data_IF_998691399835
#
_entry.id   IF_998691399835
#
_cell.length_a   1.000
_cell.length_b   1.000
_cell.length_c   1.000
_cell.angle_alpha   90.00
_cell.angle_beta   90.00
_cell.angle_gamma   90.00
#
_symmetry.space_group_name_H-M   'P 1'
#
loop_
_entity.id
_entity.type
_entity.pdbx_description
1 polymer ?
#
# COMPACT_ATOMS: atom_id res chain seq x y z
N UNK A 1 0.84 13.87 22.59
CA UNK A 1 2.10 13.49 23.86
C UNK A 1 1.74 13.98 24.97
N UNK A 2 2.45 12.37 26.06
CA UNK A 2 2.46 13.35 27.18
C UNK A 2 3.87 12.95 27.56
N UNK A 3 4.56 14.07 28.36
CA UNK A 3 5.66 14.13 28.98
C UNK A 3 5.57 14.16 30.66
N UNK A 4 6.29 13.35 30.98
CA UNK A 4 6.60 13.25 32.99
C UNK A 4 7.99 13.58 33.29
N UNK A 5 8.07 14.13 34.08
CA UNK A 5 9.17 14.64 34.67
C UNK A 5 9.88 15.56 34.54
N UNK A 6 9.36 16.62 33.48
CA UNK A 6 9.87 17.94 33.02
C UNK A 6 8.89 18.81 33.12
N UNK A 7 8.47 20.11 33.43
CA UNK A 7 7.32 21.32 32.73
C UNK A 7 7.75 21.88 31.74
N UNK A 8 7.24 22.85 31.72
CA UNK A 8 7.27 23.49 29.70
C UNK A 8 7.49 24.78 30.73
N UNK A 9 8.21 25.55 29.71
CA UNK A 9 8.52 27.03 29.99
C UNK A 9 7.83 28.15 30.43
N UNK A 10 8.24 28.76 31.43
CA UNK A 10 7.01 29.60 31.74
C UNK A 10 5.97 29.41 32.90
N UNK A 11 6.03 28.10 33.02
CA UNK A 11 5.25 27.09 34.44
C UNK A 11 6.24 27.39 35.82
N UNK A 12 5.88 27.27 36.75
CA UNK A 12 6.04 27.36 38.21
C UNK A 12 6.54 25.99 38.41
N UNK A 13 7.67 26.10 38.55
CA UNK A 13 8.66 24.62 38.69
C UNK A 13 9.13 24.50 40.60
N UNK A 14 8.53 24.17 41.22
CA UNK A 14 8.75 24.33 42.68
C UNK A 14 9.56 23.37 43.07
N UNK A 15 9.85 22.40 42.35
CA UNK A 15 10.25 20.86 42.27
C UNK A 15 11.67 20.67 41.54
N UNK A 16 12.07 22.23 40.92
CA UNK A 16 13.50 21.88 40.09
C UNK A 16 13.36 21.26 39.31
N UNK A 17 12.48 20.22 38.24
CA UNK A 17 12.60 19.89 37.38
C UNK A 17 13.08 20.40 36.00
N UNK A 18 13.55 19.44 35.08
CA UNK A 18 14.01 19.88 34.09
C UNK A 18 12.81 20.63 33.25
N UNK A 19 13.27 21.95 32.80
CA UNK A 19 12.39 22.79 32.05
C UNK A 19 12.49 22.43 30.47
N UNK A 20 11.36 22.24 29.65
CA UNK A 20 11.19 21.81 28.28
C UNK A 20 11.50 23.63 27.63
N UNK A 21 12.35 24.06 26.69
CA UNK A 21 11.95 25.21 26.63
C UNK A 21 11.81 25.31 24.89
N UNK A 22 11.72 24.06 24.16
CA UNK A 22 11.20 23.97 22.98
C UNK A 22 11.06 22.55 22.06
N UNK A 23 9.79 22.26 21.63
CA UNK A 23 9.50 20.76 21.40
C UNK A 23 9.11 21.03 19.71
N UNK A 24 9.90 20.50 18.87
CA UNK A 24 9.50 20.31 16.99
C UNK A 24 9.10 18.98 17.34
N UNK A 25 7.70 18.91 16.31
CA UNK A 25 7.72 17.41 16.13
C UNK A 25 8.06 17.19 14.26
N UNK A 26 8.94 16.66 13.78
CA UNK A 26 8.87 17.06 12.60
C UNK A 26 7.97 15.27 11.70
N UNK A 27 7.27 16.21 10.71
CA UNK A 27 6.33 14.72 9.84
C UNK A 27 7.61 14.31 8.79
N UNK A 28 7.98 12.91 8.21
CA UNK A 28 8.72 12.11 7.56
C UNK A 28 7.89 11.35 6.37
N UNK A 29 8.33 11.85 5.19
CA UNK A 29 7.38 11.17 4.36
C UNK A 29 8.30 10.80 2.89
N UNK A 30 8.02 10.69 2.24
CA UNK A 30 8.93 10.87 0.72
C UNK A 30 8.38 11.96 -0.01
N UNK A 31 9.56 12.26 -0.72
CA UNK A 31 9.63 13.47 -1.00
C UNK A 31 9.03 13.94 -2.55
N UNK A 32 7.99 12.76 -3.29
CA UNK A 32 7.07 12.87 -4.46
C UNK A 32 6.58 14.56 -4.65
N UNK A 33 6.67 14.89 -5.44
CA UNK A 33 6.25 16.29 -5.98
C UNK A 33 4.64 16.30 -6.14
N UNK A 34 4.03 17.21 -5.38
CA UNK A 34 2.67 17.45 -5.30
C UNK A 34 2.05 18.00 -6.52
N UNK A 35 1.52 17.47 -7.48
CA UNK A 35 1.28 17.56 -8.89
C UNK A 35 -0.49 18.18 -9.24
N UNK A 36 -1.28 17.76 -7.86
CA UNK A 36 -2.76 18.03 -8.06
C UNK A 36 -3.12 18.86 -6.84
N UNK A 37 -3.72 19.53 -6.72
CA UNK A 37 -4.48 20.44 -5.66
C UNK A 37 -6.35 20.41 -6.03
N UNK A 38 -7.27 20.16 -4.80
CA UNK A 38 -8.82 19.41 -4.96
C UNK A 38 -9.11 20.60 -4.28
N UNK A 39 -10.16 21.58 -4.60
CA UNK A 39 -10.97 22.96 -3.70
C UNK A 39 -12.40 22.83 -4.39
N UNK A 40 -13.51 22.79 -3.51
CA UNK A 40 -14.98 23.28 -3.94
C UNK A 40 -15.45 23.94 -2.77
N UNK A 41 -16.94 23.99 -3.19
CA UNK A 41 -17.89 25.14 -2.28
C UNK A 41 -18.10 24.31 -0.84
N UNK A 42 -18.15 22.99 -0.91
CA UNK A 42 -18.63 22.01 0.06
C UNK A 42 -17.09 21.78 1.40
N UNK A 43 -17.33 22.46 2.17
CA UNK A 43 -16.41 22.25 3.74
C UNK A 43 -16.36 20.79 3.87
N UNK A 44 -17.34 19.76 3.07
CA UNK A 44 -17.16 18.23 3.91
C UNK A 44 -15.82 17.47 3.03
N UNK A 45 -16.56 18.03 1.41
CA UNK A 45 -15.45 17.57 0.82
C UNK A 45 -14.10 18.04 0.64
N UNK A 46 -13.68 19.16 1.30
CA UNK A 46 -12.50 19.59 1.43
C UNK A 46 -11.83 19.42 2.26
N UNK A 47 -12.58 18.56 3.47
CA UNK A 47 -11.89 17.72 4.45
C UNK A 47 -11.94 16.38 4.28
N UNK A 48 -12.44 16.00 3.51
CA UNK A 48 -12.34 14.25 2.84
C UNK A 48 -11.01 14.62 2.47
N UNK A 49 -10.84 15.36 1.08
CA UNK A 49 -9.55 15.69 0.94
C UNK A 49 -8.26 15.72 1.35
N UNK A 50 -8.32 16.56 2.50
CA UNK A 50 -7.46 16.81 3.65
C UNK A 50 -6.84 16.05 4.54
N UNK A 51 -7.81 14.80 4.87
CA UNK A 51 -7.67 13.69 5.64
C UNK A 51 -7.04 12.74 4.48
N UNK A 52 -7.59 12.17 3.54
CA UNK A 52 -6.81 11.51 2.75
C UNK A 52 -5.50 11.84 2.06
N UNK A 53 -4.83 13.49 1.74
CA UNK A 53 -3.95 13.91 1.74
C UNK A 53 -3.15 13.52 2.74
N UNK A 54 -3.64 13.48 3.99
CA UNK A 54 -2.75 13.32 5.10
C UNK A 54 -2.57 11.65 5.28
N UNK A 55 -3.31 11.01 5.24
CA UNK A 55 -3.32 9.89 4.99
C UNK A 55 -1.88 9.13 4.12
N UNK A 56 -2.00 9.76 2.94
CA UNK A 56 -1.10 8.94 1.90
C UNK A 56 0.10 9.72 2.58
N UNK A 57 0.93 10.81 2.50
CA UNK A 57 1.71 11.84 3.26
C UNK A 57 2.15 10.93 4.37
N UNK A 58 1.32 10.49 5.54
CA UNK A 58 1.54 8.93 6.86
C UNK A 58 2.13 7.79 6.48
N UNK A 59 1.77 7.20 5.15
CA UNK A 59 1.79 5.99 4.41
C UNK A 59 3.13 6.05 3.53
N UNK A 60 3.15 7.49 3.03
CA UNK A 60 3.85 7.65 1.86
C UNK A 60 5.32 7.78 2.40
N UNK A 61 6.47 6.23 2.44
CA UNK A 61 7.55 6.61 2.74
C UNK A 61 8.56 5.77 1.75
N UNK A 62 9.23 5.00 2.18
CA UNK A 62 10.38 3.83 0.95
C UNK A 62 9.22 3.16 1.07
N UNK A 63 8.10 2.82 1.28
CA UNK A 63 7.09 2.09 0.85
C UNK A 63 5.71 2.71 0.90
N UNK A 64 4.84 1.89 0.29
CA UNK A 64 3.46 2.95 0.74
C UNK A 64 2.91 1.87 1.83
N UNK A 65 2.57 2.10 3.05
CA UNK A 65 2.44 1.08 4.38
C UNK A 65 0.72 1.48 3.98
N UNK A 66 0.30 -0.37 4.60
CA UNK A 66 -1.11 -0.12 4.94
C UNK A 66 -1.65 0.20 6.12
N UNK A 67 -0.07 0.65 7.85
CA UNK A 67 -0.60 1.91 8.49
C UNK A 67 0.71 1.81 8.97
N UNK A 68 0.91 3.31 9.33
CA UNK A 68 1.91 3.99 9.44
C UNK A 68 2.37 3.90 11.14
N UNK A 69 1.07 3.12 12.37
CA UNK A 69 1.86 2.69 13.37
C UNK A 69 1.55 1.25 14.24
N UNK A 70 1.45 0.36 13.58
CA UNK A 70 1.74 -0.82 13.55
C UNK A 70 2.37 -1.98 12.90
N UNK A 71 2.14 -1.98 11.53
CA UNK A 71 2.73 -3.54 10.42
C UNK A 71 3.58 -2.55 10.04
N UNK A 72 3.51 -1.62 9.16
CA UNK A 72 4.26 -0.53 8.53
C UNK A 72 4.94 -1.24 7.26
N UNK A 73 4.46 -1.88 6.82
CA UNK A 73 4.65 -3.36 5.55
C UNK A 73 4.16 -2.53 4.52
N UNK A 74 4.83 -2.92 3.39
CA UNK A 74 4.48 -2.72 1.97
C UNK A 74 3.75 -3.61 1.51
N UNK A 75 2.26 -3.86 1.89
CA UNK A 75 1.25 -4.70 1.59
C UNK A 75 0.99 -4.17 0.22
N UNK A 76 0.55 -4.89 -1.17
CA UNK A 76 0.62 -4.78 -2.70
C UNK A 76 -0.28 -4.04 -2.93
N UNK A 77 -1.56 -4.81 -2.20
CA UNK A 77 -3.21 -4.52 -2.54
C UNK A 77 -3.12 -2.61 -2.63
N UNK A 78 -2.49 -1.84 -1.59
CA UNK A 78 -2.90 -1.12 -1.10
C UNK A 78 -2.26 0.06 -2.32
N UNK A 79 -1.05 -0.54 -2.19
CA UNK A 79 -0.30 0.25 -3.64
C UNK A 79 -1.06 -0.02 -4.66
N UNK A 80 -1.75 -0.62 -5.89
CA UNK A 80 -2.34 -0.64 -6.56
C UNK A 80 -3.58 -0.16 -6.61
N UNK A 81 -4.76 -0.15 -5.63
CA UNK A 81 -5.99 0.53 -5.13
C UNK A 81 -5.98 2.01 -5.26
N UNK A 82 -4.89 2.36 -4.79
CA UNK A 82 -4.52 3.72 -4.10
C UNK A 82 -3.85 4.28 -5.38
N UNK A 83 -3.37 3.37 -6.32
CA UNK A 83 -2.12 4.40 -7.72
C UNK A 83 -3.21 5.19 -7.84
N UNK A 84 -4.10 5.65 -8.81
CA UNK A 84 -5.13 6.13 -9.23
C UNK A 84 -4.84 7.50 -8.53
N UNK A 85 -5.53 7.14 -7.10
CA UNK A 85 -6.25 8.53 -6.12
C UNK A 85 -4.81 9.34 -5.77
N UNK A 86 -3.36 8.86 -5.67
CA UNK A 86 -2.39 9.19 -5.44
C UNK A 86 -1.93 9.63 -6.19
N UNK A 87 -1.50 9.61 -7.72
CA UNK A 87 -1.74 10.33 -8.71
C UNK A 87 -2.32 11.33 -9.02
N UNK A 88 -3.21 11.23 -8.97
CA UNK A 88 -4.26 13.38 -9.26
C UNK A 88 -2.90 13.75 -8.27
N UNK A 89 -2.28 13.64 -7.12
CA UNK A 89 -2.14 14.42 -6.39
C UNK A 89 -0.40 14.72 -6.48
N UNK A 90 0.04 13.44 -6.56
CA UNK A 90 1.50 13.42 -6.16
C UNK A 90 2.54 12.58 -7.87
N UNK A 91 3.28 13.38 -7.79
CA UNK A 91 4.38 12.60 -8.85
C UNK A 91 4.67 11.23 -8.22
N UNK A 92 4.14 10.01 -8.95
CA UNK A 92 4.57 8.87 -8.10
C UNK A 92 5.54 8.34 -8.82
N UNK A 93 5.84 8.44 -9.72
CA UNK A 93 6.48 7.70 -11.15
C UNK A 93 7.28 6.85 -10.18
N UNK A 94 8.35 7.51 -9.56
CA UNK A 94 9.76 7.27 -9.42
C UNK A 94 9.22 5.82 -7.72
N UNK A 95 8.58 6.30 -6.88
CA UNK A 95 7.71 5.81 -5.96
C UNK A 95 7.50 4.08 -6.44
N UNK A 96 6.70 4.19 -7.11
CA UNK A 96 5.71 2.85 -7.63
C UNK A 96 7.00 2.20 -8.91
N UNK A 97 7.79 2.96 -9.75
CA UNK A 97 8.98 1.83 -10.03
C UNK A 97 9.88 1.78 -9.22
N UNK A 98 10.09 1.93 -8.02
CA UNK A 98 10.34 1.53 -6.68
C UNK A 98 9.70 -0.09 -6.22
N UNK A 99 8.63 0.61 -5.96
CA UNK A 99 8.11 -1.04 -5.62
C UNK A 99 7.65 -1.93 -6.48
N UNK A 100 7.49 -1.72 -8.23
CA UNK A 100 7.51 -2.70 -8.81
C UNK A 100 9.08 -3.72 -8.83
N UNK A 101 10.16 -2.59 -8.78
CA UNK A 101 11.36 -3.69 -8.47
C UNK A 101 11.46 -4.30 -7.44
N UNK A 102 10.82 -3.76 -5.81
CA UNK A 102 10.69 -4.82 -5.18
C UNK A 102 9.90 -6.16 -4.91
N UNK A 103 9.07 -5.58 -5.89
CA UNK A 103 8.34 -6.93 -6.22
C UNK A 103 9.11 -7.64 -7.13
N UNK A 104 9.99 -7.31 -8.41
CA UNK A 104 10.63 -8.04 -8.74
C UNK A 104 12.08 -8.62 -7.88
N UNK A 105 12.55 -8.23 -6.57
CA UNK A 105 13.59 -8.76 -5.69
C UNK A 105 12.96 -9.68 -4.90
N UNK A 106 11.17 -9.23 -4.63
CA UNK A 106 10.86 -10.34 -3.63
C UNK A 106 10.23 -11.54 -4.49
N UNK A 107 10.11 -12.13 -5.90
CA UNK A 107 9.38 -12.41 -6.86
C UNK A 107 10.31 -14.66 -6.64
N UNK A 108 9.36 -15.38 -6.54
CA UNK A 108 10.44 -16.51 -6.49
C UNK A 108 10.50 -16.96 -7.26
N UNK A 109 10.99 -17.86 -7.20
CA UNK A 109 11.27 -18.97 -8.65
C UNK A 109 10.09 -19.35 -9.30
N UNK A 110 8.99 -20.10 -8.16
CA UNK A 110 7.85 -20.41 -8.98
C UNK A 110 7.04 -19.56 -9.55
N UNK A 111 7.41 -17.96 -9.89
CA UNK A 111 6.63 -16.99 -10.12
C UNK A 111 5.94 -16.17 -8.62
N UNK A 112 5.58 -16.69 -7.94
CA UNK A 112 4.84 -15.95 -6.84
C UNK A 112 5.33 -14.79 -6.78
N UNK A 113 4.37 -13.86 -6.54
CA UNK A 113 5.23 -12.22 -5.80
C UNK A 113 4.39 -12.18 -4.41
N UNK A 114 5.15 -12.42 -3.24
CA UNK A 114 4.41 -12.43 -1.80
C UNK A 114 3.54 -10.71 -1.84
N UNK A 115 2.45 -11.41 -0.84
CA UNK A 115 1.46 -9.97 -0.75
C UNK A 115 2.35 -8.72 -0.18
N UNK A 116 3.54 -9.05 0.52
CA UNK A 116 4.54 -7.65 0.90
C UNK A 116 5.48 -7.37 0.08
N UNK A 117 5.72 -6.06 -0.25
CA UNK A 117 7.61 -6.18 -1.16
C UNK A 117 7.69 -5.05 -0.65
N UNK A 118 9.22 -4.82 0.14
CA UNK A 118 10.15 -5.94 -0.01
C UNK A 118 8.92 -6.95 1.12
N UNK A 119 9.78 -8.32 1.12
CA UNK A 119 9.35 -9.54 2.33
C UNK A 119 10.06 -9.11 3.43
N UNK A 120 9.64 -8.25 4.18
CA UNK A 120 10.86 -7.94 5.40
C UNK A 120 9.95 -9.48 6.24
N UNK A 121 9.36 -9.36 6.46
CA UNK A 121 8.31 -10.72 7.03
C UNK A 121 7.60 -11.37 5.95
N UNK A 122 7.93 -13.07 6.59
CA UNK A 122 7.38 -13.65 5.64
C UNK A 122 6.22 -14.52 6.63
N UNK A 123 4.81 -14.45 5.95
CA UNK A 123 3.64 -14.91 6.74
C UNK A 123 3.12 -16.22 6.13
N UNK A 124 2.18 -17.05 6.94
CA UNK A 124 2.23 -18.26 5.81
C UNK A 124 0.99 -18.08 5.07
N UNK A 125 0.43 -19.37 4.35
CA UNK A 125 -0.54 -19.90 3.24
C UNK A 125 -0.76 -18.28 2.63
N UNK A 126 -2.27 -17.62 2.80
CA UNK A 126 -3.09 -16.99 2.32
C UNK A 126 -2.40 -15.52 2.51
N UNK A 127 -1.68 -15.51 3.49
CA UNK A 127 -1.16 -14.30 3.96
C UNK A 127 -0.18 -13.81 3.24
N UNK A 128 0.55 -14.76 2.33
CA UNK A 128 1.91 -14.52 1.48
C UNK A 128 1.30 -14.49 0.37
N UNK A 129 0.55 -15.37 -0.02
CA UNK A 129 0.02 -16.39 -1.64
C UNK A 129 -1.27 -15.80 -2.01
N UNK A 130 -1.77 -14.52 -2.14
CA UNK A 130 -3.24 -14.06 -2.21
C UNK A 130 -3.41 -13.20 -3.48
N UNK A 131 -3.84 -13.30 -4.66
CA UNK A 131 -4.08 -13.19 -6.19
C UNK A 131 -4.35 -11.66 -6.08
N UNK A 132 -5.17 -10.66 -4.85
CA UNK A 132 -5.59 -9.49 -5.05
C UNK A 132 -4.50 -8.98 -4.08
N UNK A 133 -3.45 -9.45 -3.74
CA UNK A 133 -1.95 -8.38 -3.71
C UNK A 133 -0.93 -8.83 -4.51
N UNK A 134 -0.98 -9.87 -5.14
CA UNK A 134 0.27 -9.94 -6.45
C UNK A 134 0.22 -10.13 -7.22
N UNK A 135 -1.06 -9.30 -8.18
CA UNK A 135 -1.36 -8.85 -9.25
C UNK A 135 -0.81 -7.66 -9.40
N UNK A 136 -0.40 -6.46 -8.31
CA UNK A 136 0.28 -5.85 -8.28
C UNK A 136 1.31 -5.93 -9.32
N UNK A 137 2.11 -6.94 -9.07
CA UNK A 137 2.93 -6.98 -10.23
C UNK A 137 2.89 -7.16 -11.81
N UNK A 138 1.44 -7.29 -12.10
CA UNK A 138 0.96 -7.03 -13.41
C UNK A 138 0.65 -5.57 -13.16
N UNK A 139 -0.78 -4.72 -12.80
CA UNK A 139 -1.21 -4.18 -12.48
C UNK A 139 -0.36 -2.58 -12.43
N UNK A 140 0.70 -2.48 -11.69
CA UNK A 140 1.15 -1.20 -11.64
C UNK A 140 2.60 -1.28 -12.54
N UNK A 141 2.80 -2.40 -13.67
CA UNK A 141 3.82 -1.96 -14.56
C UNK A 141 3.06 -1.25 -16.04
N UNK A 142 1.22 -1.80 -15.90
CA UNK A 142 0.40 -1.45 -16.78
C UNK A 142 -0.29 0.05 -16.29
N UNK A 143 -0.33 0.51 -15.24
CA UNK A 143 -0.82 2.11 -14.59
C UNK A 143 0.74 2.78 -15.04
N UNK A 144 2.09 2.32 -14.65
CA UNK A 144 2.55 3.35 -14.93
C UNK A 144 2.88 4.07 -16.20
N UNK A 145 3.03 2.89 -16.99
CA UNK A 145 2.95 3.09 -18.62
C UNK A 145 1.84 3.67 -19.08
N UNK A 146 0.08 3.25 -18.98
CA UNK A 146 -0.99 4.12 -19.09
C UNK A 146 -0.94 5.93 -18.61
N UNK A 147 -0.02 5.98 -17.08
CA UNK A 147 -0.16 7.48 -16.55
C UNK A 147 0.95 7.94 -16.91
N UNK A 148 2.33 7.50 -16.95
CA UNK A 148 3.32 8.31 -17.92
C UNK A 148 4.07 8.18 -18.94
N UNK A 149 3.16 7.13 -19.68
CA UNK A 149 3.98 7.02 -21.84
C UNK A 149 5.28 6.23 -21.38
N UNK A 150 5.55 5.51 -20.46
CA UNK A 150 6.74 4.89 -20.27
C UNK A 150 6.84 3.38 -20.82
N UNK A 151 7.17 3.23 -21.90
CA UNK A 151 7.02 1.84 -22.22
C UNK A 151 8.06 0.97 -21.92
N UNK A 152 9.15 1.19 -21.03
CA UNK A 152 10.50 0.66 -20.81
C UNK A 152 10.03 0.14 -19.34
N UNK A 153 9.26 0.71 -18.77
CA UNK A 153 8.37 -0.05 -17.47
C UNK A 153 7.97 -1.59 -17.83
N UNK A 154 7.13 -1.88 -19.04
CA UNK A 154 6.81 -2.69 -19.34
C UNK A 154 7.95 -3.55 -19.90
N UNK A 155 8.89 -3.43 -20.83
CA UNK A 155 10.08 -4.23 -21.40
C UNK A 155 10.49 -4.83 -20.31
N UNK A 156 10.88 -3.73 -18.97
CA UNK A 156 11.79 -4.12 -18.38
C UNK A 156 11.27 -5.23 -17.00
N UNK A 157 10.10 -5.29 -17.11
CA UNK A 157 9.26 -5.89 -16.01
C UNK A 157 8.21 -7.25 -16.94
N UNK A 158 8.71 -7.52 -18.17
CA UNK A 158 7.84 -8.39 -18.96
C UNK A 158 7.90 -9.88 -18.49
N UNK A 159 9.35 -9.99 -17.51
CA UNK A 159 9.30 -11.52 -17.26
C UNK A 159 8.79 -11.75 -15.79
N UNK A 160 8.85 -10.67 -14.96
CA UNK A 160 8.00 -10.05 -13.57
C UNK A 160 6.24 -11.35 -14.31
N UNK A 161 5.81 -10.00 -15.16
CA UNK A 161 4.24 -10.37 -15.09
C UNK A 161 3.88 -11.36 -15.55
N UNK A 162 5.25 -12.01 -16.77
CA UNK A 162 4.64 -13.30 -17.27
C UNK A 162 4.80 -14.51 -16.64
N UNK A 163 6.28 -14.27 -15.43
CA UNK A 163 6.05 -15.40 -14.18
C UNK A 163 5.08 -15.72 -13.10
N UNK A 164 4.46 -14.19 -12.92
CA UNK A 164 3.64 -14.24 -12.73
C UNK A 164 2.14 -14.42 -12.49
N UNK A 165 2.00 -14.89 -13.69
CA UNK A 165 0.82 -14.91 -14.81
C UNK A 165 0.74 -16.28 -14.57
N UNK A 166 2.02 -17.09 -15.11
CA UNK A 166 2.42 -18.37 -15.21
C UNK A 166 2.43 -19.55 -13.63
N UNK A 167 2.48 -18.79 -12.71
CA UNK A 167 2.30 -19.38 -11.31
C UNK A 167 0.47 -19.03 -11.73
N UNK A 168 -0.39 -18.17 -11.29
CA UNK A 168 -1.49 -18.21 -11.30
C UNK A 168 -2.30 -19.09 -12.14
N UNK A 169 -1.73 -19.53 -13.53
CA UNK A 169 -2.36 -20.38 -14.56
C UNK A 169 -2.22 -21.76 -13.58
N UNK A 170 -0.92 -21.91 -13.28
CA UNK A 170 -0.33 -23.38 -12.51
C UNK A 170 -1.74 -23.43 -11.17
N UNK A 171 -2.03 -22.58 -10.72
CA UNK A 171 -3.13 -22.68 -9.55
C UNK A 171 -4.43 -22.89 -10.22
N UNK A 172 -4.61 -22.47 -10.94
CA UNK A 172 -5.87 -22.48 -11.83
C UNK A 172 -6.57 -24.29 -11.44
N UNK A 173 -7.82 -23.96 -10.91
CA UNK A 173 -8.98 -25.43 -11.78
C UNK A 173 -10.18 -24.61 -12.22
N UNK A 174 -10.09 -25.66 -13.58
CA UNK A 174 -11.08 -25.24 -14.69
C UNK A 174 -11.00 -23.56 -14.95
N UNK A 175 -10.01 -22.87 -14.60
CA UNK A 175 -10.09 -21.67 -15.02
C UNK A 175 -10.31 -20.82 -13.69
N UNK A 176 -10.23 -21.21 -12.82
CA UNK A 176 -10.66 -20.79 -11.67
C UNK A 176 -9.66 -20.85 -10.64
N UNK A 177 -9.45 -19.49 -9.97
CA UNK A 177 -8.61 -19.43 -8.66
C UNK A 177 -9.52 -19.51 -7.46
N UNK A 178 -8.70 -20.17 -6.80
CA UNK A 178 -9.45 -21.03 -5.00
C UNK A 178 -8.66 -20.82 -4.09
N UNK A 179 -7.64 -19.87 -4.32
CA UNK A 179 -6.76 -19.74 -2.87
C UNK A 179 -6.72 -18.07 -2.68
N UNK A 180 -6.09 -17.87 -1.72
CA UNK A 180 -5.98 -16.44 -1.01
C UNK A 180 -7.01 -16.24 0.00
N UNK A 181 -6.81 -14.75 0.08
CA UNK A 181 -8.15 -14.37 1.17
C UNK A 181 -9.37 -13.85 0.42
N UNK A 182 -9.50 -13.48 -0.53
CA UNK A 182 -10.72 -13.43 -1.81
C UNK A 182 -10.88 -11.75 -1.03
N UNK A 183 -12.15 -11.26 -1.21
CA UNK A 183 -12.55 -9.90 -0.51
C UNK A 183 -12.39 -9.25 0.99
N UNK A 184 -11.02 -9.42 1.10
CA UNK A 184 -10.47 -9.53 2.67
C UNK A 184 -11.25 -8.49 3.40
N UNK A 185 -11.76 -9.04 4.67
CA UNK A 185 -12.04 -7.80 5.86
C UNK A 185 -13.45 -7.42 5.45
N UNK A 186 -14.12 -7.79 4.48
CA UNK A 186 -15.61 -7.55 4.18
C UNK A 186 -16.70 -8.18 5.44
N UNK A 187 -17.68 -7.33 5.36
CA UNK A 187 -18.73 -7.12 6.43
C UNK A 187 -19.76 -7.69 6.11
N UNK A 188 -19.47 -9.21 6.81
CA UNK A 188 -20.58 -10.18 6.67
C UNK A 188 -21.25 -10.79 7.83
N UNK A 189 -21.73 -12.24 8.24
CA UNK A 189 -22.77 -12.43 9.60
C UNK A 189 -21.78 -12.81 10.15
N UNK A 190 -20.40 -13.32 10.15
CA UNK A 190 -19.66 -13.78 10.98
C UNK A 190 -18.36 -12.46 11.41
N UNK A 191 -17.30 -12.77 12.16
CA UNK A 191 -16.15 -12.10 12.21
C UNK A 191 -15.35 -11.64 11.35
N UNK A 192 -14.83 -10.49 10.62
CA UNK A 192 -14.56 -9.87 9.55
C UNK A 192 -12.93 -10.80 9.45
N UNK A 193 -12.44 -11.25 8.00
CA UNK A 193 -11.26 -11.59 7.75
C UNK A 193 -11.78 -12.05 6.92
N UNK A 194 -11.78 -13.60 5.83
CA UNK A 194 -11.81 -14.00 4.66
C UNK A 194 -12.86 -13.95 4.13
N UNK A 195 -13.17 -13.49 2.96
CA UNK A 195 -14.42 -13.70 2.13
C UNK A 195 -15.41 -14.00 2.88
N UNK A 196 -16.96 -13.48 2.88
CA UNK A 196 -17.90 -14.04 3.45
C UNK A 196 -19.52 -13.67 2.29
N UNK A 197 -19.63 -12.88 1.98
CA UNK A 197 -20.24 -12.01 1.08
C UNK A 197 -20.44 -12.68 -0.30
N UNK A 198 -19.16 -13.22 -0.68
CA UNK A 198 -18.64 -13.40 -2.10
C UNK A 198 -18.05 -15.31 -1.61
N UNK A 199 -17.94 -15.74 -3.14
CA UNK A 199 -16.95 -17.25 -2.71
C UNK A 199 -15.55 -16.73 -2.88
N UNK A 200 -14.63 -17.18 -2.29
CA UNK A 200 -13.52 -17.07 -2.20
C UNK A 200 -12.30 -16.86 -3.60
N UNK A 201 -13.01 -17.73 -4.35
CA UNK A 201 -13.12 -17.55 -5.78
C UNK A 201 -13.19 -16.14 -6.67
N UNK A 202 -13.62 -15.58 -6.16
CA UNK A 202 -14.68 -14.46 -7.55
C UNK A 202 -13.65 -13.59 -7.34
N UNK A 203 -13.10 -12.90 -6.17
CA UNK A 203 -12.07 -12.14 -6.57
C UNK A 203 -10.62 -12.45 -7.06
N UNK A 204 -10.10 -13.50 -6.95
CA UNK A 204 -8.74 -13.38 -7.35
C UNK A 204 -8.73 -14.26 -8.76
N UNK A 205 -10.22 -14.58 -8.98
CA UNK A 205 -10.11 -15.11 -10.45
C UNK A 205 -11.02 -13.81 -11.54
N UNK A 206 -11.60 -12.72 -10.82
CA UNK A 206 -11.17 -11.80 -11.59
C UNK A 206 -10.39 -10.69 -12.37
N UNK A 207 -9.12 -10.82 -10.78
CA UNK A 207 -7.78 -10.59 -11.16
C UNK A 207 -6.93 -10.97 -12.17
N UNK A 208 -7.41 -12.37 -12.36
CA UNK A 208 -6.84 -13.41 -13.46
C UNK A 208 -6.87 -12.80 -14.42
N UNK A 209 -8.23 -12.62 -14.99
CA UNK A 209 -8.61 -12.32 -16.38
C UNK A 209 -8.63 -10.93 -16.36
#
# INVERSE_FOLDING_TARGET
MQVEGAVPIGVKNPQGLPVIEDLSLLHVSNTSEEVGQFACSSSVFNNIYSLIDWSVKSNMSHVLTDCPHREKLGWLEVAHLMSSSIAYCYDIKQMYTKIVNDMKDSQLENGLIPNTAPEYASFPHDFRDSPEWGSAGVILPWFLYRWYGDLSVLEENYHLMVSYVDYLTSRCKYHILYHGLGDWYDLGPNHPGYSQLTTRGLTPTALYY
#
